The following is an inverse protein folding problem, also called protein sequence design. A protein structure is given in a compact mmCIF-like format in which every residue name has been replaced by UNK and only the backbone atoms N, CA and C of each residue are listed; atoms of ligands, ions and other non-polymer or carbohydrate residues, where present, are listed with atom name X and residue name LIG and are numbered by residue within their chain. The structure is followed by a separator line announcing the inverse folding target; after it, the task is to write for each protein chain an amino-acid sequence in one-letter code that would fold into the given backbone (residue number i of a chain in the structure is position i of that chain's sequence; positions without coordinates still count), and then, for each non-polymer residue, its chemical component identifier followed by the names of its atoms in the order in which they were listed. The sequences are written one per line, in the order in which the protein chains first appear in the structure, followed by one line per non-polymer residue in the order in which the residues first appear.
data_IF_996413369304
#
_entry.id   IF_996413369304
#
_cell.length_a   1.000
_cell.length_b   1.000
_cell.length_c   1.000
_cell.angle_alpha   90.00
_cell.angle_beta   90.00
_cell.angle_gamma   90.00
#
_symmetry.space_group_name_H-M   'P 1'
#
loop_
_entity.id
_entity.type
_entity.pdbx_description
1 polymer ?
#
# COMPACT_ATOMS: atom_id res chain seq x y z
N UNK A 1 -42.89 -26.16 17.76
CA UNK A 1 -41.17 -26.54 17.54
C UNK A 1 -40.68 -26.04 16.24
N UNK A 2 -39.74 -24.81 16.19
CA UNK A 2 -38.65 -25.00 15.09
C UNK A 2 -38.76 -25.16 13.44
N UNK A 3 -38.39 -23.66 12.85
CA UNK A 3 -37.55 -23.40 12.81
C UNK A 3 -37.20 -22.45 11.40
N UNK A 4 -37.45 -21.20 12.05
CA UNK A 4 -37.13 -19.99 10.97
C UNK A 4 -36.06 -20.29 10.64
N UNK A 5 -35.35 -20.28 9.30
CA UNK A 5 -33.89 -20.18 9.27
C UNK A 5 -32.92 -18.76 9.55
N UNK A 6 -32.25 -18.83 10.58
CA UNK A 6 -31.49 -17.29 10.84
C UNK A 6 -31.08 -16.71 9.49
N UNK A 7 -31.24 -15.68 9.04
CA UNK A 7 -31.06 -14.75 8.08
C UNK A 7 -29.73 -13.55 8.53
N UNK A 8 -29.10 -14.01 9.89
CA UNK A 8 -27.98 -13.05 10.14
C UNK A 8 -26.65 -14.10 10.11
N UNK A 9 -26.41 -14.19 8.56
CA UNK A 9 -25.65 -14.01 8.00
C UNK A 9 -24.63 -12.42 8.17
N UNK A 10 -23.36 -13.25 9.27
CA UNK A 10 -22.70 -12.00 9.63
C UNK A 10 -21.93 -11.79 8.53
N UNK A 11 -21.77 -10.44 7.98
CA UNK A 11 -20.97 -9.71 7.28
C UNK A 11 -19.38 -10.45 7.17
N UNK A 12 -18.85 -10.74 8.28
CA UNK A 12 -17.67 -11.06 8.37
C UNK A 12 -17.40 -12.59 7.92
N UNK A 13 -18.96 -13.47 7.81
CA UNK A 13 -18.90 -15.26 7.14
C UNK A 13 -18.73 -14.94 5.67
N UNK A 14 -19.50 -13.94 5.57
CA UNK A 14 -19.82 -13.39 3.66
C UNK A 14 -18.50 -13.17 2.99
N UNK A 15 -17.45 -11.99 3.93
CA UNK A 15 -15.68 -11.93 3.57
C UNK A 15 -15.16 -13.02 3.85
N UNK A 16 -15.26 -13.82 4.47
CA UNK A 16 -13.82 -15.01 4.96
C UNK A 16 -14.57 -16.07 3.63
N UNK A 17 -15.57 -16.43 3.25
CA UNK A 17 -16.08 -16.92 1.81
C UNK A 17 -15.28 -15.99 0.80
N UNK A 18 -15.44 -15.42 0.69
CA UNK A 18 -15.12 -14.48 -0.62
C UNK A 18 -13.63 -14.72 -0.46
N UNK A 19 -12.80 -14.63 0.57
CA UNK A 19 -11.49 -14.95 0.37
C UNK A 19 -10.99 -16.15 -0.20
N UNK A 20 -11.69 -17.12 -0.14
CA UNK A 20 -11.20 -18.23 -0.49
C UNK A 20 -11.55 -18.77 -1.74
N UNK A 21 -11.99 -17.74 -2.48
CA UNK A 21 -12.09 -17.68 -3.90
C UNK A 21 -11.18 -16.90 -4.88
N UNK A 22 -11.20 -16.24 -4.29
CA UNK A 22 -10.00 -14.90 -4.55
C UNK A 22 -8.45 -15.36 -4.68
N UNK A 23 -8.00 -15.48 -5.94
CA UNK A 23 -7.28 -15.83 -6.46
C UNK A 23 -5.86 -15.15 -5.44
N UNK A 24 -4.45 -15.77 -4.85
CA UNK A 24 -3.38 -14.42 -4.44
C UNK A 24 -2.94 -13.71 -5.46
N UNK A 25 -2.58 -13.98 -6.21
CA UNK A 25 -2.38 -12.54 -6.69
C UNK A 25 -3.49 -11.73 -6.92
N UNK A 26 -4.54 -11.55 -7.02
CA UNK A 26 -5.29 -10.21 -6.73
C UNK A 26 -5.35 -9.93 -5.19
N UNK A 27 -5.27 -10.96 -4.23
CA UNK A 27 -5.20 -10.76 -2.81
C UNK A 27 -4.32 -9.55 -2.77
N UNK A 28 -2.75 -10.03 -3.03
CA UNK A 28 -1.77 -8.98 -3.62
C UNK A 28 -1.97 -7.46 -3.89
N UNK A 29 -2.64 -7.74 -4.83
CA UNK A 29 -2.35 -6.68 -5.84
C UNK A 29 -3.62 -5.64 -4.85
N UNK A 30 -4.51 -6.16 -4.70
CA UNK A 30 -5.45 -5.26 -4.16
C UNK A 30 -4.96 -4.74 -2.12
N UNK A 31 -3.73 -5.43 -1.85
CA UNK A 31 -3.24 -5.13 -0.78
C UNK A 31 -2.18 -4.04 -1.13
N UNK A 32 -1.34 -4.36 -2.13
CA UNK A 32 -0.50 -2.83 -3.00
C UNK A 32 -1.25 -1.53 -3.25
N UNK A 33 -2.55 -2.15 -3.93
CA UNK A 33 -3.12 -0.65 -4.27
C UNK A 33 -3.60 0.19 -3.18
N UNK A 34 -3.94 -0.67 -1.76
CA UNK A 34 -4.04 -0.26 -0.49
C UNK A 34 -3.02 0.85 0.39
N UNK A 35 -1.98 0.18 0.38
CA UNK A 35 -1.33 0.55 1.13
C UNK A 35 -0.43 1.54 0.26
N UNK A 36 0.02 1.60 -1.15
CA UNK A 36 0.25 2.61 -1.90
C UNK A 36 -1.13 3.86 -1.81
N UNK A 37 -2.45 3.88 -1.98
CA UNK A 37 -3.47 4.93 -2.04
C UNK A 37 -3.18 5.69 0.02
N UNK A 38 -3.26 4.29 0.77
CA UNK A 38 -2.41 4.90 2.25
C UNK A 38 -1.57 5.55 2.20
N UNK A 39 -0.26 5.30 1.55
CA UNK A 39 0.92 5.99 1.51
C UNK A 39 0.71 7.54 1.07
N UNK A 40 0.08 7.40 -0.06
CA UNK A 40 -0.45 8.97 -0.99
C UNK A 40 -0.95 10.00 -0.09
N UNK A 41 -2.43 9.40 0.83
CA UNK A 41 -2.79 10.00 1.34
C UNK A 41 -1.88 10.83 2.91
N UNK A 42 -1.26 9.77 3.53
CA UNK A 42 -0.18 10.38 4.55
C UNK A 42 1.26 11.16 4.08
N UNK A 43 1.28 10.89 2.62
CA UNK A 43 2.34 12.00 1.76
C UNK A 43 1.33 13.72 1.16
N UNK A 44 0.12 13.50 1.57
CA UNK A 44 -0.78 14.63 1.77
C UNK A 44 -0.91 14.95 0.29
N UNK A 45 -0.66 13.75 -0.66
CA UNK A 45 -0.96 13.88 -2.49
C UNK A 45 -2.46 13.85 -3.05
N UNK A 46 -3.43 13.32 -1.99
CA UNK A 46 -4.77 13.79 -2.02
C UNK A 46 -5.14 14.71 -2.01
N UNK A 47 -4.55 15.88 -1.34
CA UNK A 47 -4.73 17.26 -1.36
C UNK A 47 -4.01 18.28 -2.51
N UNK A 48 -4.73 19.40 -2.81
CA UNK A 48 -4.45 20.58 -3.56
C UNK A 48 -3.46 21.06 -3.30
N UNK A 49 -2.74 21.14 -2.43
CA UNK A 49 -1.22 21.45 -1.51
C UNK A 49 -1.03 20.36 -0.61
N UNK A 50 0.09 19.69 -0.83
CA UNK A 50 -0.15 18.10 -0.01
C UNK A 50 0.66 18.98 1.38
N UNK A 51 1.62 19.96 1.36
CA UNK A 51 2.16 20.40 2.66
C UNK A 51 1.16 20.96 3.46
N UNK A 52 -0.40 21.24 3.19
CA UNK A 52 -1.09 21.63 4.49
C UNK A 52 -2.29 21.21 4.52
N UNK A 53 -2.17 19.34 3.92
CA UNK A 53 -2.92 18.82 4.13
C UNK A 53 -3.33 18.17 5.27
N UNK A 54 -4.71 17.93 6.05
CA UNK A 54 -5.25 17.60 7.32
C UNK A 54 -4.32 16.10 7.63
N UNK A 55 -4.37 15.34 6.74
CA UNK A 55 -3.98 13.70 6.73
C UNK A 55 -2.38 13.33 6.30
N UNK A 56 -1.71 14.52 6.34
CA UNK A 56 -0.10 14.25 6.03
C UNK A 56 0.46 14.05 7.22
N UNK A 57 1.46 12.70 7.13
CA UNK A 57 2.11 12.17 8.38
C UNK A 57 3.21 10.98 8.07
N UNK A 58 4.38 12.25 7.44
CA UNK A 58 5.58 11.25 7.17
C UNK A 58 5.85 10.03 7.56
N UNK A 59 5.60 10.04 8.98
CA UNK A 59 6.26 8.74 9.83
C UNK A 59 5.03 7.51 9.84
N UNK A 60 3.54 7.85 9.75
CA UNK A 60 2.99 7.01 8.88
C UNK A 60 3.09 6.51 7.40
N UNK A 61 3.38 7.22 6.64
CA UNK A 61 3.95 7.53 5.11
C UNK A 61 5.04 6.16 4.90
N UNK A 62 5.91 6.73 5.77
CA UNK A 62 7.32 5.77 6.31
C UNK A 62 7.03 4.29 5.88
N UNK A 63 6.04 3.58 7.02
CA UNK A 63 5.98 2.38 7.71
C UNK A 63 4.89 2.07 6.37
N UNK A 64 3.79 2.96 5.95
CA UNK A 64 3.46 2.14 4.95
C UNK A 64 4.29 1.49 3.44
N UNK A 65 5.02 2.82 2.99
CA UNK A 65 5.71 2.64 2.02
C UNK A 65 6.74 1.58 2.09
N UNK A 66 7.29 1.56 3.35
CA UNK A 66 8.23 0.75 3.39
C UNK A 66 7.56 -1.24 3.43
N UNK A 67 6.41 -1.01 3.93
CA UNK A 67 5.59 -2.18 3.85
C UNK A 67 5.00 -2.71 2.48
N UNK A 68 4.76 -1.84 1.79
CA UNK A 68 4.42 -1.86 0.36
C UNK A 68 5.81 -2.10 -0.26
N UNK A 69 7.32 -2.01 -0.42
CA UNK A 69 8.31 -2.49 -0.82
C UNK A 69 8.84 -3.82 -0.42
N UNK A 70 8.81 -4.01 0.96
CA UNK A 70 8.50 -5.43 0.92
C UNK A 70 7.64 -6.63 0.28
N UNK A 71 6.44 -5.90 0.19
CA UNK A 71 5.21 -7.07 -0.41
C UNK A 71 5.58 -7.18 -2.04
N UNK A 72 6.11 -5.64 -2.51
CA UNK A 72 6.51 -5.96 -4.14
C UNK A 72 8.01 -6.96 -4.57
N UNK A 73 8.79 -6.43 -3.43
CA UNK A 73 9.86 -7.38 -4.15
C UNK A 73 9.88 -8.87 -3.47
N UNK A 74 8.72 -9.22 -2.42
CA UNK A 74 8.50 -10.72 -2.12
C UNK A 74 7.31 -10.97 -3.61
N UNK A 75 6.78 -10.31 -3.83
CA UNK A 75 5.82 -10.61 -4.81
C UNK A 75 6.08 -10.39 -6.76
N UNK A 76 6.68 -10.11 -6.76
CA UNK A 76 7.43 -9.35 -7.78
C UNK A 76 7.42 -11.04 -9.50
N UNK A 77 7.48 -11.65 -8.84
CA UNK A 77 8.03 -13.11 -9.67
C UNK A 77 6.24 -13.63 -10.09
N UNK A 78 5.15 -12.95 -9.10
CA UNK A 78 3.83 -13.65 -9.39
C UNK A 78 3.01 -12.16 -9.95
N UNK A 79 3.68 -11.32 -9.59
CA UNK A 79 2.62 -10.11 -10.36
C UNK A 79 2.29 -9.91 -11.80
N UNK A 80 3.01 -10.90 -12.18
CA UNK A 80 3.21 -10.51 -14.00
C UNK A 80 3.29 -9.35 -14.56
N UNK A 81 2.45 -8.97 -15.58
CA UNK A 81 2.30 -7.57 -16.08
C UNK A 81 2.02 -6.36 -15.37
N UNK A 82 1.48 -6.84 -14.01
CA UNK A 82 0.92 -5.85 -13.31
C UNK A 82 1.97 -5.43 -12.13
N UNK A 83 3.32 -6.16 -12.26
CA UNK A 83 4.39 -5.29 -11.24
C UNK A 83 4.90 -4.74 -11.85
N UNK A 84 4.82 -3.99 -12.94
CA UNK A 84 5.60 -2.61 -13.63
C UNK A 84 4.85 -1.52 -12.84
N UNK A 85 3.48 -1.19 -13.05
CA UNK A 85 2.74 0.19 -12.34
C UNK A 85 2.79 -0.31 -10.78
N UNK A 86 2.99 -1.26 -10.31
CA UNK A 86 3.24 -1.34 -9.20
C UNK A 86 4.15 -0.65 -8.95
N UNK A 87 5.14 -1.23 -9.30
CA UNK A 87 6.97 -0.32 -9.16
C UNK A 87 6.93 1.11 -9.31
N UNK A 88 6.61 1.44 -10.19
CA UNK A 88 6.33 2.33 -10.51
C UNK A 88 5.46 3.41 -9.65
N UNK A 89 4.69 2.90 -9.17
CA UNK A 89 3.67 3.72 -8.21
C UNK A 89 4.56 3.83 -6.89
N UNK A 90 5.38 3.11 -6.46
CA UNK A 90 6.12 2.90 -5.28
C UNK A 90 7.20 3.38 -5.41
N UNK A 91 7.90 3.43 -6.57
CA UNK A 91 8.92 4.57 -6.68
C UNK A 91 8.58 5.97 -6.78
N UNK A 92 7.43 6.62 -7.13
CA UNK A 92 6.47 7.75 -7.02
C UNK A 92 6.62 8.16 -5.82
N UNK A 93 6.31 7.28 -4.92
CA UNK A 93 5.95 7.61 -3.52
C UNK A 93 6.92 7.55 -2.38
N UNK A 94 8.20 7.30 -3.26
CA UNK A 94 9.53 7.00 -2.39
C UNK A 94 9.78 8.63 -2.67
N UNK A 95 10.14 8.95 -3.89
CA UNK A 95 10.86 10.43 -4.55
C UNK A 95 9.74 11.43 -3.85
N UNK A 96 8.15 11.85 -3.48
CA UNK A 96 7.39 12.24 -3.25
C UNK A 96 8.16 12.33 -1.96
N UNK A 97 8.14 10.88 -0.62
CA UNK A 97 8.40 11.49 0.41
C UNK A 97 9.87 12.07 0.50
N UNK A 98 11.14 11.59 -0.45
CA UNK A 98 12.21 12.45 -0.05
C UNK A 98 11.77 13.94 -0.29
N UNK A 99 11.31 14.41 -1.66
CA UNK A 99 11.23 15.97 -1.32
C UNK A 99 10.20 16.38 -0.24
N UNK A 100 9.09 15.92 0.13
CA UNK A 100 8.62 16.25 1.37
C UNK A 100 9.38 16.50 2.87
N UNK A 101 10.40 15.23 2.80
CA UNK A 101 11.12 15.68 3.96
C UNK A 101 11.91 16.73 4.27
N UNK A 102 11.50 16.99 5.41
CA UNK A 102 12.40 18.56 5.86
C UNK A 102 13.95 18.00 6.20
N UNK A 103 14.44 16.59 6.40
CA UNK A 103 15.56 16.08 6.84
C UNK A 103 15.95 14.90 5.78
N UNK A 104 15.73 14.76 4.07
CA UNK A 104 16.20 13.56 3.52
C UNK A 104 17.40 12.61 4.20
N UNK A 105 16.19 11.43 4.15
CA UNK A 105 17.33 10.27 4.23
C UNK A 105 18.58 10.07 3.25
N UNK A 106 19.77 9.58 3.98
CA UNK A 106 20.63 9.40 3.01
C UNK A 106 20.27 8.53 1.63
N UNK A 107 20.43 8.08 0.72
CA UNK A 107 20.56 7.56 -0.05
C UNK A 107 20.77 6.06 0.11
N UNK A 108 19.60 5.25 -0.32
CA UNK A 108 19.36 3.57 0.62
C UNK A 108 18.77 3.28 1.70
N UNK A 109 18.64 4.86 2.53
CA UNK A 109 18.35 4.70 3.84
C UNK A 109 16.90 4.90 4.39
N UNK A 110 16.13 5.67 2.85
CA UNK A 110 14.52 6.15 2.24
C UNK A 110 13.65 5.18 2.72
N UNK A 111 12.40 5.04 3.10
CA UNK A 111 11.15 4.62 3.12
C UNK A 111 11.25 3.31 1.99
N UNK A 112 11.22 1.95 2.53
CA UNK A 112 11.64 1.20 1.64
C UNK A 112 12.82 0.76 0.66
N UNK A 113 13.82 1.73 0.58
CA UNK A 113 15.13 1.87 -0.13
C UNK A 113 15.83 0.68 0.68
N UNK A 114 15.70 -0.25 1.31
CA UNK A 114 16.66 -1.69 1.66
C UNK A 114 15.77 -2.54 0.59
N UNK A 115 15.04 -2.53 0.05
CA UNK A 115 14.46 -3.59 -0.81
C UNK A 115 15.10 -3.46 -2.36
N UNK A 116 14.47 -1.82 -2.61
CA UNK A 116 14.51 -1.27 -3.85
C UNK A 116 15.50 -0.93 -4.28
N UNK A 117 16.79 -0.62 -3.29
CA UNK A 117 17.95 0.46 -3.38
C UNK A 117 17.85 1.89 -3.71
N UNK A 118 18.54 2.77 -3.41
CA UNK A 118 18.39 4.36 -3.68
C UNK A 118 17.41 5.04 -4.84
N UNK A 119 16.71 5.97 -4.47
CA UNK A 119 15.79 6.57 -5.41
C UNK A 119 16.41 7.96 -5.53
N UNK A 120 16.35 8.50 -6.64
CA UNK A 120 17.15 9.77 -7.10
C UNK A 120 16.20 10.28 -7.96
#
# INVERSE_FOLDING_TARGET
MNDTPDVHRSADEDNARDLAEIPSVEVISRAAVMLMSAAAERLGLSSADPSTSPHRDLDEARRLITALAGLVTASVEYLGPHAGPVRDGLQSLQKAFREESAFPDEPGQGPGEKFTGPVY
#
